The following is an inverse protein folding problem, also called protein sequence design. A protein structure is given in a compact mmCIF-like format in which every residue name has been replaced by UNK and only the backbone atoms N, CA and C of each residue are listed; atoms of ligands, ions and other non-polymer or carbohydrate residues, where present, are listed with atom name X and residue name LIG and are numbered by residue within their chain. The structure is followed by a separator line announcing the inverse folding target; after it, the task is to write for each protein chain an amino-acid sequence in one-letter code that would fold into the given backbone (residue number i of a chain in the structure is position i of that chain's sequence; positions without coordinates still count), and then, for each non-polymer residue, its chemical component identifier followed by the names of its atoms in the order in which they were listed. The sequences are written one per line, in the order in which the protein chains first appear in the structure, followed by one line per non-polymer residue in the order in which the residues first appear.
data_IF_841764184397
#
_entry.id   IF_841764184397
#
_cell.length_a   1.000
_cell.length_b   1.000
_cell.length_c   1.000
_cell.angle_alpha   90.00
_cell.angle_beta   90.00
_cell.angle_gamma   90.00
#
_symmetry.space_group_name_H-M   'P 1'
#
loop_
_entity.id
_entity.type
_entity.pdbx_description
1 polymer ?
#
# COMPACT_ATOMS: atom_id res chain seq x y z
N UNK A 1 24.40 -47.54 13.95
CA UNK A 1 25.20 -48.39 12.59
C UNK A 1 26.47 -48.47 12.68
N UNK A 2 27.04 -47.01 12.55
CA UNK A 2 28.03 -46.43 11.88
C UNK A 2 29.26 -46.79 13.10
N UNK A 3 28.86 -46.70 14.75
CA UNK A 3 29.92 -46.79 15.17
C UNK A 3 30.20 -48.99 15.30
N UNK A 4 29.64 -49.49 15.17
CA UNK A 4 30.33 -50.56 15.08
C UNK A 4 30.60 -51.29 13.64
N UNK A 5 30.33 -50.83 12.84
CA UNK A 5 30.49 -51.21 11.13
C UNK A 5 31.39 -50.22 10.28
N UNK A 6 31.20 -48.95 10.58
CA UNK A 6 31.86 -47.97 9.31
C UNK A 6 33.24 -47.69 10.23
N UNK A 7 33.33 -47.64 11.74
CA UNK A 7 34.14 -47.16 12.38
C UNK A 7 35.87 -47.94 12.44
N UNK A 8 35.43 -49.56 11.95
CA UNK A 8 36.15 -50.28 12.00
C UNK A 8 37.36 -50.59 10.61
N UNK A 9 38.62 -50.42 11.04
CA UNK A 9 39.59 -50.20 9.93
C UNK A 9 39.77 -51.79 8.98
N UNK A 10 39.32 -52.77 9.25
CA UNK A 10 39.15 -53.79 8.25
C UNK A 10 37.96 -54.20 7.38
N UNK A 11 36.84 -52.90 7.81
CA UNK A 11 35.86 -52.79 6.84
C UNK A 11 36.30 -51.74 5.40
N UNK A 12 37.07 -52.29 4.85
CA UNK A 12 37.83 -50.83 4.15
C UNK A 12 37.40 -51.56 2.75
N UNK A 13 37.38 -51.24 1.69
CA UNK A 13 36.89 -52.11 -0.16
C UNK A 13 37.87 -52.83 -0.14
N UNK A 14 39.34 -52.29 -0.01
CA UNK A 14 40.20 -53.30 -0.20
C UNK A 14 40.65 -54.63 0.20
N UNK A 15 40.14 -54.43 1.60
CA UNK A 15 40.17 -55.64 2.65
C UNK A 15 39.23 -56.59 2.42
N UNK A 16 37.87 -56.30 1.88
CA UNK A 16 37.01 -57.32 1.49
C UNK A 16 36.72 -58.15 0.21
N UNK A 17 37.37 -56.74 -0.93
CA UNK A 17 37.62 -57.02 -2.48
C UNK A 17 39.20 -58.03 -1.99
N UNK A 18 39.87 -57.94 -1.75
CA UNK A 18 41.01 -59.27 -1.62
C UNK A 18 40.29 -60.74 -1.13
N UNK A 19 39.58 -60.68 0.12
CA UNK A 19 38.72 -61.61 0.47
C UNK A 19 37.96 -62.54 -0.43
N UNK A 20 37.11 -61.27 -0.40
CA UNK A 20 36.33 -62.11 -1.94
C UNK A 20 35.91 -61.27 -3.26
N UNK A 21 35.91 -61.21 -4.44
CA UNK A 21 36.00 -60.42 -5.35
C UNK A 21 34.31 -60.68 -5.49
N UNK A 22 33.15 -61.56 -5.20
CA UNK A 22 32.31 -61.00 -5.53
C UNK A 22 31.17 -59.68 -4.27
N UNK A 23 31.99 -59.79 -3.13
CA UNK A 23 31.36 -59.04 -2.27
C UNK A 23 32.11 -57.68 -1.99
N UNK A 24 33.18 -57.64 -2.89
CA UNK A 24 33.52 -56.09 -2.67
C UNK A 24 32.55 -55.13 -3.43
N UNK A 25 31.88 -55.52 -4.64
CA UNK A 25 30.95 -54.30 -5.21
C UNK A 25 29.34 -54.25 -4.38
N UNK A 26 29.52 -54.72 -3.19
CA UNK A 26 27.96 -55.12 -2.63
C UNK A 26 28.57 -54.06 -1.41
N UNK A 27 29.82 -54.29 -0.95
CA UNK A 27 30.29 -53.19 0.12
C UNK A 27 30.33 -51.80 -0.51
N UNK A 28 30.94 -51.45 -1.71
CA UNK A 28 30.47 -50.23 -2.27
C UNK A 28 29.49 -49.36 -2.56
N UNK A 29 28.61 -50.56 -2.78
CA UNK A 29 26.97 -49.87 -2.63
C UNK A 29 26.56 -49.84 -1.65
N UNK A 30 26.66 -50.35 -0.52
CA UNK A 30 26.36 -50.23 0.77
C UNK A 30 26.89 -49.23 1.41
N UNK A 31 28.29 -48.60 0.96
CA UNK A 31 28.91 -47.38 2.06
C UNK A 31 28.21 -46.26 1.27
N UNK A 32 27.78 -46.51 -0.25
CA UNK A 32 27.39 -45.10 -1.01
C UNK A 32 26.22 -44.82 -0.36
N UNK A 33 25.39 -45.92 -0.02
CA UNK A 33 23.86 -46.04 0.54
C UNK A 33 23.88 -45.26 1.72
N UNK A 34 24.77 -45.57 2.89
CA UNK A 34 25.33 -44.78 3.65
C UNK A 34 25.08 -43.46 3.85
N UNK A 35 26.34 -43.09 3.12
CA UNK A 35 26.70 -41.81 2.95
C UNK A 35 25.47 -41.14 1.94
N UNK A 36 24.34 -41.81 1.44
CA UNK A 36 23.48 -40.97 0.35
C UNK A 36 22.47 -40.68 1.71
N UNK A 37 21.90 -41.56 2.64
CA UNK A 37 21.20 -40.98 4.03
C UNK A 37 21.99 -40.38 4.70
N UNK A 38 22.90 -40.32 5.11
CA UNK A 38 23.95 -39.21 6.15
C UNK A 38 23.21 -37.78 5.07
N UNK A 39 23.34 -37.91 3.67
CA UNK A 39 23.36 -36.52 2.80
C UNK A 39 21.96 -36.34 2.85
N UNK A 40 21.11 -37.16 2.78
CA UNK A 40 19.54 -37.00 2.65
C UNK A 40 19.06 -36.40 3.89
N UNK A 41 19.85 -36.68 5.17
CA UNK A 41 18.95 -36.13 6.29
C UNK A 41 19.90 -34.55 6.36
N UNK A 42 20.54 -34.31 5.57
CA UNK A 42 21.09 -32.80 5.76
C UNK A 42 20.29 -31.57 4.90
N UNK A 43 20.02 -32.98 3.49
CA UNK A 43 19.11 -31.74 2.43
C UNK A 43 17.52 -32.10 3.12
N UNK A 44 16.86 -32.63 3.60
CA UNK A 44 15.65 -32.59 3.72
C UNK A 44 15.36 -31.56 4.38
N UNK A 45 15.55 -31.01 5.78
CA UNK A 45 15.56 -29.40 6.45
C UNK A 45 15.73 -28.51 5.17
N UNK A 46 16.40 -28.50 4.65
CA UNK A 46 17.03 -27.06 3.60
C UNK A 46 15.83 -27.31 2.70
N UNK A 47 15.43 -28.25 2.16
CA UNK A 47 14.36 -28.13 1.48
C UNK A 47 12.74 -27.40 1.90
N UNK A 48 12.74 -28.42 3.04
CA UNK A 48 11.35 -27.80 4.01
C UNK A 48 11.66 -26.50 3.94
N UNK A 49 12.79 -26.03 4.36
CA UNK A 49 12.65 -24.08 4.69
C UNK A 49 12.77 -23.76 3.26
N UNK A 50 13.45 -23.83 2.31
CA UNK A 50 13.48 -23.26 0.85
C UNK A 50 11.65 -23.52 0.78
N UNK A 51 11.27 -24.52 0.47
CA UNK A 51 9.62 -24.41 0.20
C UNK A 51 8.76 -23.62 1.03
N UNK A 52 9.08 -23.17 2.59
CA UNK A 52 8.14 -22.57 3.62
C UNK A 52 8.73 -21.16 2.84
N UNK A 53 10.06 -20.82 2.87
CA UNK A 53 10.50 -19.44 1.95
C UNK A 53 9.61 -18.92 0.66
N UNK A 54 9.72 -19.69 -0.18
CA UNK A 54 8.90 -19.91 -1.61
C UNK A 54 7.49 -19.31 -1.09
N UNK A 55 6.75 -20.17 -0.42
CA UNK A 55 5.43 -19.71 -0.03
C UNK A 55 5.25 -18.79 0.81
N UNK A 56 6.45 -17.96 1.56
CA UNK A 56 6.18 -16.74 2.23
C UNK A 56 6.71 -15.90 1.07
N UNK A 57 7.57 -15.80 0.01
CA UNK A 57 7.55 -15.23 -0.72
C UNK A 57 6.51 -14.48 -1.56
N UNK A 58 5.61 -16.37 -2.18
CA UNK A 58 4.39 -16.02 -3.13
C UNK A 58 3.35 -15.25 -2.37
N UNK A 59 3.13 -15.73 -0.95
CA UNK A 59 2.53 -15.01 -0.15
C UNK A 59 2.31 -13.24 -0.09
N UNK A 60 4.14 -12.63 0.09
CA UNK A 60 4.51 -11.30 0.40
C UNK A 60 3.86 -10.53 -1.35
N UNK A 61 4.17 -11.27 -2.15
CA UNK A 61 4.24 -10.75 -3.37
C UNK A 61 2.86 -10.73 -3.96
N UNK A 62 1.50 -11.75 -3.38
CA UNK A 62 0.62 -11.58 -3.62
C UNK A 62 0.01 -10.24 -2.44
N UNK A 63 0.04 -10.45 -1.49
CA UNK A 63 -0.36 -8.98 -0.53
C UNK A 63 0.44 -7.69 -1.39
N UNK A 64 1.77 -7.86 -1.82
CA UNK A 64 2.14 -6.28 -2.03
C UNK A 64 0.92 -5.87 -3.38
N UNK A 65 0.86 -7.03 -4.15
CA UNK A 65 -0.30 -6.73 -5.46
C UNK A 65 -1.51 -6.08 -4.83
N UNK A 66 -2.32 -6.57 -3.52
CA UNK A 66 -3.48 -6.01 -3.41
C UNK A 66 -3.10 -4.58 -2.82
N UNK A 67 -2.22 -4.44 -1.87
CA UNK A 67 -1.81 -3.24 -1.59
C UNK A 67 -1.68 -1.86 -2.49
N UNK A 68 -1.00 -2.66 -3.48
CA UNK A 68 -0.78 -1.45 -4.43
C UNK A 68 -2.48 -1.21 -5.35
N UNK A 69 -2.94 -2.52 -5.16
CA UNK A 69 -4.32 -2.01 -5.79
C UNK A 69 -5.25 -0.88 -4.80
N UNK A 70 -5.60 -1.00 -3.44
CA UNK A 70 -5.38 -0.42 -2.61
C UNK A 70 -5.29 0.99 -2.71
N UNK A 71 -4.04 1.36 -2.50
CA UNK A 71 -2.97 2.10 -3.26
C UNK A 71 -3.82 3.50 -4.43
N UNK A 72 -4.07 2.78 -5.39
CA UNK A 72 -4.83 2.75 -6.55
C UNK A 72 -5.79 3.61 -6.74
N UNK A 73 -6.73 2.84 -5.73
CA UNK A 73 -8.15 3.39 -5.37
C UNK A 73 -8.31 4.84 -4.63
N UNK A 74 -7.84 4.25 -3.51
CA UNK A 74 -7.07 6.05 -2.72
C UNK A 74 -7.03 7.12 -3.61
N UNK A 75 -5.69 6.80 -4.58
CA UNK A 75 -5.48 7.87 -5.25
C UNK A 75 -6.38 8.51 -5.95
N UNK A 76 -7.27 7.38 -6.80
CA UNK A 76 -8.38 8.05 -7.56
C UNK A 76 -9.31 8.61 -6.44
N UNK A 77 -9.69 7.85 -5.59
CA UNK A 77 -10.99 8.82 -4.45
C UNK A 77 -10.23 10.26 -4.03
N UNK A 78 -8.84 10.59 -4.25
CA UNK A 78 -7.84 11.49 -3.38
C UNK A 78 -8.46 12.53 -4.63
N UNK A 79 -8.05 12.44 -5.65
CA UNK A 79 -8.45 13.04 -7.11
C UNK A 79 -9.86 13.19 -7.18
N UNK A 80 -10.72 12.52 -6.80
CA UNK A 80 -12.07 13.17 -6.84
C UNK A 80 -12.57 14.12 -6.00
N UNK A 81 -12.23 13.43 -4.64
CA UNK A 81 -12.34 14.65 -3.67
C UNK A 81 -11.65 16.47 -3.92
N UNK A 82 -10.56 15.87 -4.77
CA UNK A 82 -10.07 17.22 -4.78
C UNK A 82 -10.88 18.09 -5.80
N UNK A 83 -11.78 17.33 -6.54
CA UNK A 83 -12.18 18.11 -7.78
C UNK A 83 -13.60 18.35 -7.37
N UNK A 84 -14.01 17.67 -6.47
CA UNK A 84 -15.44 17.89 -5.70
C UNK A 84 -15.52 19.25 -4.57
N UNK A 85 -13.94 19.19 -4.16
CA UNK A 85 -13.94 20.42 -3.47
C UNK A 85 -13.13 21.68 -3.61
N UNK A 86 -12.76 21.14 -5.22
CA UNK A 86 -12.40 23.06 -6.18
C UNK A 86 -13.81 23.40 -6.67
N UNK A 87 -14.85 22.38 -7.06
CA UNK A 87 -16.15 23.37 -7.34
C UNK A 87 -17.06 23.75 -6.32
N UNK A 88 -16.93 23.01 -5.24
CA UNK A 88 -17.69 23.58 -4.12
C UNK A 88 -16.95 24.73 -3.55
N UNK A 89 -15.74 24.93 -3.69
CA UNK A 89 -14.77 26.73 -3.62
C UNK A 89 -15.39 27.55 -4.62
N UNK A 90 -15.38 27.21 -5.79
CA UNK A 90 -16.11 27.88 -7.13
C UNK A 90 -17.54 28.63 -6.27
N UNK A 91 -18.05 27.71 -6.28
CA UNK A 91 -19.71 27.90 -5.89
C UNK A 91 -19.84 28.93 -4.64
N UNK A 92 -19.25 28.65 -3.90
CA UNK A 92 -19.09 29.44 -2.51
C UNK A 92 -18.43 30.53 -3.19
N UNK A 93 -17.50 31.24 -3.88
CA UNK A 93 -16.79 32.40 -4.37
C UNK A 93 -18.06 32.87 -5.22
N UNK A 94 -18.79 32.56 -6.25
CA UNK A 94 -19.97 32.80 -7.17
C UNK A 94 -20.89 33.96 -5.75
N UNK A 95 -21.04 32.92 -4.99
CA UNK A 95 -22.45 33.39 -3.79
C UNK A 95 -21.49 34.26 -3.29
N UNK A 96 -20.22 33.96 -2.99
CA UNK A 96 -19.71 35.44 -2.38
C UNK A 96 -19.92 37.10 -2.91
N UNK A 97 -19.96 36.31 -4.54
CA UNK A 97 -19.64 37.89 -5.40
C UNK A 97 -21.38 38.62 -5.90
N UNK A 98 -22.16 37.36 -5.92
CA UNK A 98 -23.45 37.94 -5.38
C UNK A 98 -23.79 38.87 -4.63
N UNK A 99 -23.44 38.14 -3.66
CA UNK A 99 -23.58 38.83 -2.15
C UNK A 99 -22.70 40.23 -2.00
N UNK A 100 -22.08 40.48 -2.72
CA UNK A 100 -21.55 41.64 -3.23
C UNK A 100 -21.95 42.59 -3.86
N UNK A 101 -22.64 42.01 -4.71
CA UNK A 101 -23.53 42.77 -5.48
C UNK A 101 -24.77 43.67 -5.40
N UNK A 102 -25.64 42.64 -4.59
CA UNK A 102 -26.73 42.91 -3.62
C UNK A 102 -26.67 43.88 -2.65
N UNK A 103 -25.78 43.56 -1.85
CA UNK A 103 -25.62 44.54 -0.85
C UNK A 103 -24.71 45.93 -1.83
N UNK A 104 -23.96 46.24 -3.04
CA UNK A 104 -24.15 47.10 -4.06
C UNK A 104 -25.44 48.06 -3.97
N UNK A 105 -26.34 47.07 -4.15
CA UNK A 105 -27.81 47.69 -5.15
C UNK A 105 -28.21 47.66 -3.73
N UNK A 106 -28.72 47.09 -2.38
CA UNK A 106 -29.39 47.77 -1.64
C UNK A 106 -28.63 49.09 -1.15
N UNK A 107 -27.59 49.40 -0.77
CA UNK A 107 -26.62 50.41 -0.38
C UNK A 107 -26.71 51.86 -1.36
N UNK A 108 -26.87 51.60 -3.30
CA UNK A 108 -27.45 52.20 -3.92
C UNK A 108 -28.70 52.97 -3.57
N UNK A 109 -29.43 52.11 -3.48
CA UNK A 109 -31.01 52.38 -2.95
C UNK A 109 -31.38 52.99 -1.96
N UNK A 110 -30.99 52.65 -0.76
CA UNK A 110 -30.98 53.56 0.38
C UNK A 110 -30.01 54.55 0.23
N UNK A 111 -28.93 55.20 -0.26
CA UNK A 111 -28.65 56.09 -0.79
C UNK A 111 -29.53 57.19 -1.21
N UNK A 112 -30.22 56.67 -2.46
CA UNK A 112 -31.36 57.28 -2.99
C UNK A 112 -32.44 57.55 -2.51
N UNK A 113 -32.85 56.89 -1.62
CA UNK A 113 -33.87 57.17 -0.37
C UNK A 113 -33.54 58.08 0.69
N UNK A 114 -32.17 58.38 0.94
CA UNK A 114 -31.79 59.25 1.22
C UNK A 114 -31.93 60.61 1.37
N UNK A 115 -31.39 60.98 -0.46
CA UNK A 115 -30.78 61.78 -0.99
C UNK A 115 -32.41 62.61 -1.34
N UNK A 116 -33.93 61.35 -1.56
CA UNK A 116 -34.99 61.67 -1.67
C UNK A 116 -35.91 62.39 -0.29
N UNK A 117 -35.45 62.15 0.47
CA UNK A 117 -35.62 62.13 2.01
C UNK A 117 -35.39 63.67 1.97
N UNK A 118 -34.03 63.93 2.08
CA UNK A 118 -33.61 64.85 2.44
C UNK A 118 -34.06 66.14 1.36
N UNK A 119 -34.45 66.07 0.56
CA UNK A 119 -34.58 66.59 -0.58
C UNK A 119 -36.35 67.40 -0.25
N UNK A 120 -37.06 66.36 -0.35
CA UNK A 120 -38.29 66.72 0.26
C UNK A 120 -38.33 67.66 1.74
N UNK A 121 -37.43 66.95 2.99
CA UNK A 121 -37.79 67.62 3.92
C UNK A 121 -37.29 69.15 3.87
N UNK A 122 -36.24 69.39 2.91
CA UNK A 122 -35.67 70.46 2.98
C UNK A 122 -36.35 71.31 1.90
N UNK A 123 -37.19 70.94 1.12
CA UNK A 123 -38.46 71.86 0.02
C UNK A 123 -39.40 71.99 1.25
N UNK A 124 -39.87 71.14 2.27
CA UNK A 124 -40.80 70.89 2.95
C UNK A 124 -40.40 72.07 3.94
N UNK A 125 -39.44 72.42 4.44
CA UNK A 125 -38.97 73.30 5.92
C UNK A 125 -38.89 73.89 4.92
N UNK A 126 -38.28 74.47 4.08
CA UNK A 126 -38.25 75.77 3.20
C UNK A 126 -39.77 76.43 3.18
N UNK A 127 -40.75 75.74 2.41
CA UNK A 127 -42.21 76.39 2.68
C UNK A 127 -42.81 76.44 3.87
N UNK A 128 -42.78 75.32 5.02
CA UNK A 128 -42.82 76.25 6.32
C UNK A 128 -41.93 77.22 6.68
N UNK A 129 -41.15 77.66 6.53
CA UNK A 129 -40.42 78.87 6.61
C UNK A 129 -40.44 80.19 6.03
N UNK A 130 -41.15 79.84 5.12
CA UNK A 130 -41.92 81.42 4.40
C UNK A 130 -43.49 81.64 4.29
N UNK A 131 -44.19 80.81 5.07
CA UNK A 131 -45.58 80.82 5.40
C UNK A 131 -45.74 81.80 7.45
#
# INVERSE_FOLDING_TARGET
MNDRYISNPSYKYETINRASLACGPLVKWAIAQLQYADMLQRVEPLRGELRTLEQKAINNQSEAEEVEVLISDLEHSIKRYTEEYALLVSEAQAIKQELIAVEAKVTRSTSLLQSLGTHCWCKMWKVMIRS
#
